data_IF_351659522352
#
_entry.id   IF_351659522352
#
_cell.length_a   1.000
_cell.length_b   1.000
_cell.length_c   1.000
_cell.angle_alpha   90.00
_cell.angle_beta   90.00
_cell.angle_gamma   90.00
#
_symmetry.space_group_name_H-M   'P 1'
#
loop_
_entity.id
_entity.type
_entity.pdbx_description
1 polymer ?
#
# COMPACT_ATOMS: atom_id res chain seq x y z
N UNK A 1 72.79 16.47 30.10
CA UNK A 1 72.58 17.33 29.96
C UNK A 1 71.59 18.31 29.88
N UNK A 2 71.33 19.16 30.14
CA UNK A 2 70.27 20.72 29.96
C UNK A 2 69.09 20.49 29.11
N UNK A 3 68.07 20.68 30.41
CA UNK A 3 67.48 21.89 30.54
C UNK A 3 66.91 22.96 30.19
N UNK A 4 65.52 23.20 30.05
CA UNK A 4 64.99 24.22 30.55
C UNK A 4 63.78 24.56 30.33
N UNK A 5 62.90 24.44 31.35
CA UNK A 5 61.96 25.21 31.70
C UNK A 5 61.65 26.31 31.12
N UNK A 6 59.97 26.61 31.08
CA UNK A 6 59.50 27.91 30.99
C UNK A 6 58.39 27.46 31.28
N UNK A 7 57.41 28.54 32.53
CA UNK A 7 56.21 28.76 32.85
C UNK A 7 55.78 30.09 32.47
N UNK A 8 54.38 29.56 32.08
CA UNK A 8 53.22 30.94 32.74
C UNK A 8 52.72 31.50 31.57
N UNK A 9 51.58 32.42 31.60
CA UNK A 9 50.55 32.41 32.95
C UNK A 9 49.21 32.33 32.33
N UNK A 10 48.07 32.21 33.03
CA UNK A 10 46.97 32.66 33.37
C UNK A 10 46.20 33.11 31.70
N UNK A 11 44.97 32.79 31.41
CA UNK A 11 43.72 33.26 30.72
C UNK A 11 43.05 32.67 31.44
N UNK A 12 42.08 33.91 31.74
CA UNK A 12 40.57 34.00 32.80
C UNK A 12 39.47 33.31 32.09
N UNK A 13 38.95 32.43 32.69
CA UNK A 13 37.51 31.78 32.55
C UNK A 13 36.54 32.83 32.83
N UNK A 14 35.85 33.21 30.95
CA UNK A 14 34.90 34.00 31.02
C UNK A 14 33.38 33.08 31.15
N UNK A 15 33.00 33.12 32.31
CA UNK A 15 31.81 32.62 32.41
C UNK A 15 30.45 33.33 31.45
N UNK A 16 30.17 32.74 30.13
CA UNK A 16 29.18 32.86 28.85
C UNK A 16 27.65 32.68 29.78
N UNK A 17 27.35 33.60 30.14
CA UNK A 17 25.80 33.18 30.77
C UNK A 17 25.02 32.15 29.93
N UNK A 18 24.25 31.45 30.71
CA UNK A 18 23.10 30.70 30.21
C UNK A 18 22.00 31.22 29.12
N UNK A 19 21.91 30.73 27.80
CA UNK A 19 20.15 31.07 27.14
C UNK A 19 19.16 30.56 27.66
N UNK A 20 18.38 30.91 28.07
CA UNK A 20 16.92 30.36 28.24
C UNK A 20 16.73 29.41 27.55
N UNK A 21 16.70 28.07 28.00
CA UNK A 21 15.80 27.01 26.68
C UNK A 21 14.30 27.34 27.13
N UNK A 22 13.74 27.93 26.12
CA UNK A 22 12.31 28.37 26.04
C UNK A 22 11.79 26.90 25.50
N UNK A 23 10.91 26.35 26.65
CA UNK A 23 9.71 25.13 26.60
C UNK A 23 9.00 26.02 25.26
N UNK A 24 9.10 25.78 24.07
CA UNK A 24 8.29 25.76 22.82
C UNK A 24 7.02 24.75 23.97
N UNK A 25 5.35 24.97 23.85
CA UNK A 25 4.53 24.24 23.96
C UNK A 25 4.47 22.64 23.55
N UNK A 26 4.57 21.93 24.22
CA UNK A 26 4.51 20.32 23.53
C UNK A 26 3.14 20.50 23.26
N UNK A 27 3.10 20.66 21.75
CA UNK A 27 1.84 19.74 21.11
C UNK A 27 1.85 18.18 21.35
N UNK A 28 0.45 18.64 22.67
CA UNK A 28 0.63 16.80 22.66
C UNK A 28 0.10 16.03 21.38
N UNK A 29 0.99 14.82 21.17
CA UNK A 29 0.40 14.23 20.32
C UNK A 29 -0.85 13.40 20.97
N UNK A 30 -1.63 14.04 20.41
CA UNK A 30 -3.00 13.32 20.18
C UNK A 30 -3.02 12.11 19.43
N UNK A 31 -3.30 11.02 20.79
CA UNK A 31 -3.70 9.79 20.27
C UNK A 31 -4.33 9.82 18.96
N UNK A 32 -3.79 9.47 17.60
CA UNK A 32 -4.80 9.70 16.87
C UNK A 32 -6.11 8.84 16.59
N UNK A 33 -6.96 9.25 16.51
CA UNK A 33 -7.99 8.75 16.01
C UNK A 33 -7.89 7.29 15.54
N UNK A 34 -8.51 6.51 15.65
CA UNK A 34 -8.55 4.90 14.30
C UNK A 34 -8.94 4.91 13.62
N UNK A 35 -7.88 4.85 12.30
CA UNK A 35 -8.15 5.25 10.97
C UNK A 35 -7.62 6.96 10.65
N UNK A 36 -7.17 8.15 11.62
CA UNK A 36 -6.77 9.07 11.23
C UNK A 36 -5.42 9.13 10.62
N UNK A 37 -4.69 8.19 10.70
CA UNK A 37 -3.11 8.43 9.56
C UNK A 37 -3.97 7.27 8.04
N UNK A 38 -4.68 6.73 8.47
CA UNK A 38 -5.48 6.44 7.12
C UNK A 38 -5.79 6.95 5.77
N UNK A 39 -6.27 8.42 6.21
CA UNK A 39 -7.31 9.34 5.67
C UNK A 39 -5.88 10.79 5.18
N UNK A 40 -4.80 11.09 5.71
CA UNK A 40 -4.18 11.81 5.72
C UNK A 40 -3.55 12.32 4.28
N UNK A 41 -4.40 13.52 3.79
CA UNK A 41 -4.13 14.00 2.97
C UNK A 41 -3.64 13.43 0.93
N UNK A 42 -4.25 12.26 0.78
CA UNK A 42 -4.59 12.06 -0.30
C UNK A 42 -5.72 12.35 -1.06
N UNK A 43 -5.49 12.43 -2.36
CA UNK A 43 -6.71 12.44 -3.08
C UNK A 43 -7.98 12.11 -3.19
N UNK A 44 -9.20 11.95 -3.37
CA UNK A 44 -9.99 11.18 -3.45
C UNK A 44 -9.83 10.59 -4.94
N UNK A 45 -10.21 9.32 -4.74
CA UNK A 45 -9.68 7.69 -5.56
C UNK A 45 -11.16 7.40 -6.10
N UNK A 46 -12.54 8.06 -5.25
CA UNK A 46 -13.58 7.60 -6.08
C UNK A 46 -14.04 7.06 -7.03
N UNK A 47 -13.67 7.98 -7.70
CA UNK A 47 -14.32 8.08 -9.54
C UNK A 47 -13.13 7.47 -10.45
N UNK A 48 -11.76 6.73 -9.67
CA UNK A 48 -10.60 5.86 -10.43
C UNK A 48 -10.96 4.78 -11.25
N UNK A 49 -12.55 4.25 -11.26
CA UNK A 49 -12.82 3.49 -12.21
C UNK A 49 -13.21 3.75 -13.45
N UNK A 50 -14.13 4.84 -13.23
CA UNK A 50 -14.50 5.92 -14.26
C UNK A 50 -13.65 6.31 -14.64
N UNK A 51 -12.11 6.96 -14.26
CA UNK A 51 -11.39 7.54 -15.00
C UNK A 51 -10.59 6.88 -15.92
N UNK A 52 -10.23 5.25 -15.55
CA UNK A 52 -9.50 3.92 -15.71
C UNK A 52 -10.35 3.82 -17.04
N UNK A 53 -11.61 3.44 -16.86
CA UNK A 53 -12.70 3.22 -18.56
C UNK A 53 -12.72 4.17 -19.19
N UNK A 54 -12.63 5.69 -18.98
CA UNK A 54 -12.32 6.87 -20.19
C UNK A 54 -10.61 6.51 -20.89
N UNK A 55 -9.69 6.26 -19.61
CA UNK A 55 -8.80 6.51 -20.28
C UNK A 55 -7.96 5.79 -20.87
N UNK A 56 -8.13 4.26 -20.77
CA UNK A 56 -7.67 3.41 -21.78
C UNK A 56 -8.33 2.82 -22.68
N UNK A 57 -6.97 2.75 -23.66
CA UNK A 57 -7.28 2.11 -25.22
C UNK A 57 -8.42 1.66 -24.77
N UNK A 58 -9.64 1.51 -25.84
CA UNK A 58 -10.86 0.54 -26.08
C UNK A 58 -10.81 -0.89 -26.86
N UNK A 59 -9.63 -1.29 -27.21
CA UNK A 59 -9.33 -2.21 -27.43
C UNK A 59 -8.09 -3.54 -26.57
N UNK A 60 -7.89 -2.76 -25.73
CA UNK A 60 -7.21 -3.43 -24.45
C UNK A 60 -7.69 -4.84 -23.71
N UNK A 61 -9.47 -4.37 -23.43
CA UNK A 61 -10.14 -5.67 -22.42
C UNK A 61 -11.34 -5.77 -23.11
N UNK A 62 -12.14 -7.22 -22.72
CA UNK A 62 -13.48 -7.23 -23.51
C UNK A 62 -14.05 -6.53 -22.93
N UNK A 63 -14.06 -5.66 -21.62
CA UNK A 63 -15.08 -5.06 -20.57
C UNK A 63 -14.05 -4.05 -19.88
N UNK A 64 -15.10 -3.38 -19.20
CA UNK A 64 -14.35 -2.57 -18.27
C UNK A 64 -13.39 -3.43 -17.15
N UNK A 65 -11.70 -3.12 -16.88
CA UNK A 65 -11.48 -3.53 -16.01
C UNK A 65 -11.48 -2.82 -14.74
N UNK A 66 -11.52 -4.54 -13.78
CA UNK A 66 -11.31 -4.00 -12.25
C UNK A 66 -10.55 -3.17 -11.45
N UNK A 67 -11.30 -2.38 -10.96
CA UNK A 67 -10.03 -1.08 -10.67
C UNK A 67 -10.48 -1.36 -9.42
N UNK A 68 -9.21 -1.51 -8.42
CA UNK A 68 -9.15 -1.74 -7.04
C UNK A 68 -8.47 -0.70 -6.14
N UNK A 69 -8.97 0.11 -5.25
CA UNK A 69 -8.14 1.32 -4.41
C UNK A 69 -7.71 0.67 -3.15
N UNK A 70 -6.07 0.69 -2.45
CA UNK A 70 -6.22 1.28 -1.14
C UNK A 70 -5.71 2.41 -1.22
N UNK A 71 -4.56 2.92 0.17
CA UNK A 71 -3.88 3.78 0.53
C UNK A 71 -3.14 3.83 -0.22
N UNK A 72 -1.83 3.01 -0.98
CA UNK A 72 -1.24 3.09 -1.43
C UNK A 72 -0.83 2.90 -2.93
N UNK A 73 -1.63 1.99 -3.63
CA UNK A 73 -1.60 1.67 -4.93
C UNK A 73 -3.12 1.29 -5.55
N UNK A 74 -3.29 1.49 -6.52
CA UNK A 74 -4.57 1.57 -7.81
C UNK A 74 -4.28 0.59 -8.23
N UNK A 75 -5.02 -0.89 -8.40
CA UNK A 75 -4.69 -1.53 -9.10
C UNK A 75 -5.69 -2.08 -9.78
N UNK A 76 -5.15 -2.11 -11.22
CA UNK A 76 -6.15 -2.48 -12.25
C UNK A 76 -5.94 -3.24 -13.19
N UNK A 77 -6.77 -4.29 -12.96
CA UNK A 77 -6.90 -5.93 -13.61
C UNK A 77 -7.85 -5.46 -15.19
N UNK A 78 -7.50 -6.20 -16.13
CA UNK A 78 -8.43 -6.08 -17.41
C UNK A 78 -8.02 -7.25 -17.89
N UNK A 79 -9.90 -8.11 -18.69
CA UNK A 79 -9.95 -9.14 -19.17
C UNK A 79 -9.41 -8.91 -20.97
N UNK A 80 -8.58 -9.94 -21.14
CA UNK A 80 -8.44 -10.38 -22.55
C UNK A 80 -8.90 -11.30 -22.88
N UNK A 81 -8.71 -11.00 -24.16
CA UNK A 81 -9.43 -12.07 -25.19
C UNK A 81 -8.91 -13.50 -25.35
N UNK A 82 -9.30 -14.33 -25.06
CA UNK A 82 -8.81 -15.52 -24.99
C UNK A 82 -7.74 -15.85 -26.48
N UNK A 83 -6.71 -16.66 -26.70
CA UNK A 83 -6.36 -17.31 -28.01
C UNK A 83 -7.08 -17.93 -28.36
N UNK A 84 -7.44 -17.50 -30.18
CA UNK A 84 -7.95 -18.59 -30.67
C UNK A 84 -7.43 -19.76 -31.05
N UNK A 85 -8.33 -21.09 -31.44
CA UNK A 85 -8.07 -21.49 -32.47
C UNK A 85 -7.12 -22.94 -30.71
N UNK A 86 -7.13 -22.73 -29.43
CA UNK A 86 -6.18 -23.32 -28.52
C UNK A 86 -7.06 -24.63 -27.94
N UNK A 87 -6.64 -25.66 -27.83
CA UNK A 87 -7.16 -27.16 -27.30
C UNK A 87 -7.51 -26.56 -25.63
N UNK A 88 -7.91 -27.66 -25.02
CA UNK A 88 -8.57 -27.29 -23.41
C UNK A 88 -6.82 -27.46 -22.85
N UNK A 89 -6.02 -28.47 -22.95
CA UNK A 89 -4.62 -29.15 -22.39
C UNK A 89 -3.83 -28.00 -22.60
N UNK A 90 -3.81 -26.85 -23.63
CA UNK A 90 -2.78 -25.99 -24.03
C UNK A 90 -3.26 -24.72 -23.80
N UNK A 91 -4.54 -24.47 -23.06
CA UNK A 91 -5.29 -23.19 -23.20
C UNK A 91 -4.83 -22.21 -22.12
N UNK A 92 -4.27 -22.60 -20.69
CA UNK A 92 -3.32 -22.02 -19.78
C UNK A 92 -1.76 -21.75 -20.51
N UNK A 93 -0.88 -22.07 -20.72
CA UNK A 93 0.25 -22.22 -21.46
C UNK A 93 -0.21 -20.83 -22.64
N UNK A 94 -1.36 -20.78 -23.59
CA UNK A 94 -1.42 -19.80 -24.38
C UNK A 94 -2.23 -18.56 -23.89
N UNK A 95 -2.95 -19.19 -22.55
CA UNK A 95 -3.44 -17.69 -21.94
C UNK A 95 -2.02 -17.09 -21.00
N UNK A 96 -1.22 -17.85 -20.84
CA UNK A 96 0.31 -17.13 -20.35
C UNK A 96 1.27 -16.32 -21.09
N UNK A 97 1.11 -16.91 -22.75
CA UNK A 97 1.78 -16.02 -23.15
C UNK A 97 1.36 -15.23 -23.79
N UNK A 98 -0.24 -15.11 -24.00
CA UNK A 98 -1.09 -13.73 -24.28
C UNK A 98 -1.00 -12.90 -23.67
N UNK A 99 -0.93 -12.83 -22.15
CA UNK A 99 -1.21 -12.43 -21.35
C UNK A 99 0.40 -11.14 -21.30
N UNK A 100 1.24 -12.13 -21.16
CA UNK A 100 3.49 -11.72 -21.36
C UNK A 100 3.28 -10.93 -22.56
N UNK A 101 2.61 -11.65 -23.73
CA UNK A 101 2.86 -10.34 -25.18
C UNK A 101 2.32 -9.18 -24.97
N UNK A 102 0.86 -9.09 -24.01
CA UNK A 102 -0.27 -7.62 -23.76
C UNK A 102 1.09 -6.97 -22.70
N UNK A 103 1.80 -7.28 -21.77
CA UNK A 103 2.35 -7.21 -20.95
C UNK A 103 3.36 -6.08 -21.37
N UNK A 104 4.04 -6.64 -22.70
CA UNK A 104 5.40 -6.20 -23.45
C UNK A 104 5.21 -5.14 -24.27
N UNK A 105 3.75 -5.34 -25.23
CA UNK A 105 3.28 -4.62 -26.46
C UNK A 105 2.75 -3.24 -25.72
N UNK A 106 1.70 -3.55 -24.19
CA UNK A 106 1.48 -2.22 -23.58
C UNK A 106 2.27 -1.53 -22.96
N UNK A 107 3.35 -1.56 -22.78
CA UNK A 107 4.43 -1.32 -21.50
C UNK A 107 4.60 0.31 -21.25
N UNK A 108 4.80 0.77 -22.48
CA UNK A 108 5.22 2.00 -22.48
C UNK A 108 3.58 3.04 -22.41
N UNK A 109 2.91 2.55 -22.85
CA UNK A 109 1.39 3.24 -23.11
C UNK A 109 1.05 3.31 -21.32
N UNK A 110 0.95 2.05 -20.42
CA UNK A 110 0.37 1.82 -19.25
C UNK A 110 1.47 2.81 -18.53
N UNK A 111 2.66 2.78 -18.26
CA UNK A 111 3.64 3.52 -17.68
C UNK A 111 3.19 5.27 -17.82
N UNK A 112 2.34 5.55 -18.94
CA UNK A 112 1.89 6.75 -19.10
C UNK A 112 0.65 7.32 -18.43
N UNK A 113 0.12 6.46 -18.63
CA UNK A 113 -1.18 6.06 -18.02
C UNK A 113 -1.02 6.21 -16.49
N UNK A 114 -0.15 5.14 -15.80
CA UNK A 114 0.08 5.25 -14.59
C UNK A 114 0.63 6.76 -13.68
N UNK A 115 1.70 7.17 -14.38
CA UNK A 115 2.16 8.70 -14.45
C UNK A 115 0.68 9.76 -13.98
N UNK A 116 0.00 9.68 -14.98
CA UNK A 116 -1.21 10.63 -14.88
C UNK A 116 -2.11 10.15 -14.02
N UNK A 117 -2.45 9.04 -13.57
CA UNK A 117 -3.02 8.45 -12.64
C UNK A 117 -2.71 9.00 -10.80
N UNK A 118 -1.16 8.58 -11.08
CA UNK A 118 -0.65 9.00 -10.10
C UNK A 118 -0.23 10.23 -10.13
N UNK A 119 0.06 11.36 -10.62
CA UNK A 119 -0.54 12.85 -10.84
C UNK A 119 -1.89 13.58 -10.06
N UNK A 120 -3.05 12.62 -10.15
CA UNK A 120 -4.23 12.49 -10.10
C UNK A 120 -4.59 12.13 -8.65
N UNK A 121 -4.03 11.21 -8.13
CA UNK A 121 -4.43 10.28 -7.07
C UNK A 121 -3.46 10.05 -5.92
N UNK A 122 -2.28 10.88 -6.04
CA UNK A 122 -1.39 10.19 -5.09
C UNK A 122 -0.94 9.21 -5.07
N UNK A 123 -1.26 8.13 -5.84
CA UNK A 123 -0.81 6.22 -5.39
C UNK A 123 -0.30 5.91 -6.52
N UNK A 124 0.73 5.12 -6.48
CA UNK A 124 1.02 4.03 -7.30
C UNK A 124 0.05 3.27 -8.43
N UNK A 125 0.52 3.49 -9.56
CA UNK A 125 -0.69 1.94 -10.22
C UNK A 125 0.32 0.48 -10.23
N UNK A 126 -0.08 -0.79 -9.64
CA UNK A 126 0.18 -1.30 -9.89
C UNK A 126 -1.54 -2.18 -11.18
N UNK A 127 -0.58 -3.14 -12.54
CA UNK A 127 -1.22 -3.45 -13.81
C UNK A 127 -1.36 -5.02 -13.29
N UNK A 128 -2.60 -5.99 -13.81
CA UNK A 128 -2.42 -7.32 -14.33
C UNK A 128 -3.46 -6.76 -15.51
N UNK A 129 -3.23 -8.68 -15.83
CA UNK A 129 -4.58 -8.99 -17.05
C UNK A 129 -4.67 -10.53 -16.99
N UNK A 130 -6.16 -10.68 -17.23
CA UNK A 130 -6.68 -12.15 -16.64
C UNK A 130 -7.28 -12.70 -18.18
N UNK A 131 -7.11 -13.94 -18.01
CA UNK A 131 -7.98 -14.67 -19.42
C UNK A 131 -8.36 -15.74 -18.45
N UNK A 132 -9.59 -16.39 -18.64
CA UNK A 132 -10.53 -16.72 -17.97
C UNK A 132 -10.16 -17.29 -16.18
N UNK A 133 -9.91 -18.12 -15.53
CA UNK A 133 -8.84 -18.78 -14.48
C UNK A 133 -7.13 -18.24 -14.02
N UNK A 134 -6.66 -17.79 -15.41
CA UNK A 134 -5.47 -17.55 -15.79
C UNK A 134 -5.36 -15.78 -15.53
N UNK A 135 -4.52 -15.58 -14.13
CA UNK A 135 -4.72 -13.98 -13.55
C UNK A 135 -3.02 -14.24 -13.64
N UNK A 136 -2.35 -13.02 -13.73
CA UNK A 136 -1.19 -12.23 -14.28
C UNK A 136 -0.88 -11.02 -13.56
N UNK A 137 0.00 -10.27 -12.31
CA UNK A 137 -0.19 -9.29 -11.84
C UNK A 137 1.54 -8.76 -12.68
N UNK A 138 1.82 -7.80 -12.93
CA UNK A 138 2.71 -7.02 -13.78
C UNK A 138 3.95 -6.91 -12.75
N UNK A 139 3.07 -5.64 -11.87
CA UNK A 139 3.76 -5.34 -10.28
C UNK A 139 3.21 -5.77 -9.28
N UNK A 140 3.85 -5.44 -8.59
CA UNK A 140 3.46 -5.97 -7.12
C UNK A 140 4.33 -5.36 -5.92
N UNK A 141 3.27 -4.03 -5.78
CA UNK A 141 3.87 -3.19 -4.89
C UNK A 141 3.82 -3.67 -3.42
N UNK A 142 5.03 -3.80 -2.25
CA UNK A 142 5.07 -4.22 -0.77
C UNK A 142 5.45 -3.04 -0.44
N UNK A 143 4.77 -3.27 0.64
CA UNK A 143 4.55 -1.86 1.59
C UNK A 143 5.21 -2.21 2.76
N UNK A 144 6.05 -1.75 3.16
CA UNK A 144 6.38 -2.43 4.97
C UNK A 144 5.60 -2.04 5.68
N UNK A 145 4.86 -3.02 6.89
CA UNK A 145 4.37 -2.77 7.76
C UNK A 145 5.28 -3.35 9.18
N UNK A 146 5.24 -2.79 10.32
CA UNK A 146 5.85 -2.45 11.27
C UNK A 146 4.77 -2.79 12.13
N UNK A 147 4.48 -3.83 12.73
CA UNK A 147 4.31 -4.46 14.26
C UNK A 147 4.85 -4.96 15.81
N UNK A 148 4.57 -4.80 16.65
CA UNK A 148 5.31 -5.49 17.98
C UNK A 148 4.62 -6.26 18.47
N UNK A 149 5.03 -7.67 18.74
CA UNK A 149 4.33 -8.58 19.10
C UNK A 149 4.79 -9.14 20.18
N UNK A 150 3.92 -9.52 20.96
CA UNK A 150 4.00 -10.07 22.44
C UNK A 150 4.51 -11.98 21.65
N UNK A 151 5.55 -12.40 23.11
CA UNK A 151 5.67 -14.04 23.36
C UNK A 151 4.93 -14.98 22.84
N UNK A 152 3.38 -15.35 23.15
CA UNK A 152 3.10 -16.06 22.48
C UNK A 152 2.88 -15.55 20.83
N UNK A 153 2.86 -14.81 20.12
CA UNK A 153 2.31 -14.40 18.82
C UNK A 153 3.69 -14.35 17.96
N UNK A 154 4.67 -14.30 18.90
CA UNK A 154 6.45 -14.66 18.24
C UNK A 154 6.50 -15.79 17.87
N UNK A 155 6.07 -17.15 18.98
CA UNK A 155 6.09 -18.40 18.87
C UNK A 155 5.31 -19.05 17.82
N UNK A 156 4.12 -18.70 17.39
CA UNK A 156 3.51 -18.80 16.46
C UNK A 156 4.44 -18.80 15.38
N UNK A 157 4.91 -17.44 15.19
CA UNK A 157 6.02 -17.36 13.74
C UNK A 157 7.09 -17.99 14.14
N UNK A 158 7.33 -18.63 14.73
CA UNK A 158 8.80 -19.24 15.12
C UNK A 158 8.36 -20.68 14.65
N UNK A 159 7.00 -21.08 15.60
CA UNK A 159 6.59 -22.46 15.00
C UNK A 159 6.29 -22.26 13.26
N UNK A 160 6.35 -21.74 12.36
CA UNK A 160 5.77 -21.29 10.99
C UNK A 160 6.93 -21.43 10.55
N UNK A 161 7.79 -20.73 11.01
CA UNK A 161 9.67 -21.22 10.22
C UNK A 161 10.24 -22.22 10.45
N UNK A 162 9.80 -22.94 12.11
CA UNK A 162 10.77 -24.34 12.42
C UNK A 162 9.70 -25.31 11.40
N UNK A 163 8.67 -25.41 11.33
CA UNK A 163 7.83 -26.23 9.93
C UNK A 163 8.50 -25.66 8.45
N UNK A 164 9.11 -25.16 8.16
CA UNK A 164 8.72 -24.61 6.86
C UNK A 164 8.09 -23.87 6.10
N UNK A 165 6.90 -23.66 6.94
CA UNK A 165 6.03 -22.90 5.78
C UNK A 165 6.36 -21.68 5.42
N UNK A 166 7.37 -21.25 6.56
CA UNK A 166 7.92 -20.04 6.04
C UNK A 166 9.44 -19.99 5.76
N UNK A 167 10.20 -18.89 5.27
CA UNK A 167 11.61 -18.59 5.61
C UNK A 167 11.98 -17.87 6.29
N UNK A 168 10.81 -16.84 6.99
CA UNK A 168 11.48 -15.47 8.00
C UNK A 168 10.04 -15.30 8.95
N UNK A 169 10.33 -15.04 9.65
CA UNK A 169 9.02 -14.07 10.91
C UNK A 169 8.38 -13.12 10.03
N UNK A 170 8.89 -12.52 8.96
CA UNK A 170 8.23 -11.49 8.27
C UNK A 170 7.30 -12.64 7.29
N UNK A 171 7.73 -13.11 6.62
CA UNK A 171 6.69 -14.15 5.56
C UNK A 171 5.89 -14.74 6.21
N UNK A 172 6.15 -15.25 7.33
CA UNK A 172 4.98 -16.21 8.50
C UNK A 172 4.36 -15.30 8.58
N UNK A 173 4.61 -13.75 9.04
CA UNK A 173 2.88 -12.99 9.26
C UNK A 173 2.32 -12.39 8.21
N UNK A 174 2.98 -12.46 6.81
CA UNK A 174 2.61 -12.26 5.68
C UNK A 174 1.46 -13.35 5.39
N UNK A 175 1.76 -14.61 5.88
CA UNK A 175 1.13 -15.65 5.59
C UNK A 175 0.07 -16.01 6.22
N UNK A 176 0.17 -15.40 7.71
CA UNK A 176 -1.10 -15.37 8.46
C UNK A 176 -2.00 -14.42 7.99
N UNK A 177 -1.37 -13.29 7.48
CA UNK A 177 -2.56 -12.26 6.99
C UNK A 177 -2.90 -12.68 5.53
N UNK A 178 -2.51 -13.50 5.37
CA UNK A 178 -3.45 -14.12 3.67
C UNK A 178 -4.50 -15.24 4.08
N UNK A 179 -4.28 -16.01 4.89
CA UNK A 179 -4.93 -17.09 5.54
C UNK A 179 -5.94 -16.52 6.30
N UNK A 180 -5.72 -15.78 7.06
CA UNK A 180 -7.04 -14.83 7.62
C UNK A 180 -8.14 -14.14 6.58
N UNK A 181 -7.03 -13.34 5.59
CA UNK A 181 -7.99 -12.89 4.11
C UNK A 181 -9.33 -13.97 3.77
N UNK A 182 -8.14 -15.46 3.50
CA UNK A 182 -8.98 -16.29 2.73
C UNK A 182 -10.38 -16.85 3.81
N UNK A 183 -9.95 -16.92 4.85
CA UNK A 183 -11.03 -17.55 5.84
C UNK A 183 -12.33 -16.70 6.31
N UNK A 184 -11.90 -15.54 6.15
CA UNK A 184 -12.57 -14.42 6.95
C UNK A 184 -12.86 -13.49 6.01
N UNK A 185 -13.30 -13.02 4.81
CA UNK A 185 -13.39 -12.74 3.61
C UNK A 185 -14.85 -11.90 3.84
N UNK A 186 -16.01 -13.02 4.36
CA UNK A 186 -17.24 -12.08 4.16
C UNK A 186 -17.31 -11.83 5.76
N UNK A 187 -16.49 -11.75 6.52
CA UNK A 187 -16.80 -10.75 7.49
C UNK A 187 -16.08 -9.39 7.69
N UNK A 188 -14.87 -9.29 6.52
CA UNK A 188 -14.15 -7.93 6.43
C UNK A 188 -14.93 -7.05 5.08
N UNK A 189 -15.33 -7.89 4.07
CA UNK A 189 -16.72 -7.42 3.64
C UNK A 189 -17.34 -6.69 4.22
N UNK A 190 -18.17 -7.63 5.05
CA UNK A 190 -19.28 -6.61 5.88
C UNK A 190 -18.48 -5.45 6.81
N UNK A 191 -17.53 -5.66 7.33
CA UNK A 191 -16.33 -4.69 8.08
C UNK A 191 -16.45 -3.41 7.28
N UNK A 192 -16.25 -3.46 5.64
CA UNK A 192 -15.88 -2.56 4.89
C UNK A 192 -17.13 -1.80 4.50
N UNK A 193 -18.26 -2.35 5.11
CA UNK A 193 -19.22 -2.03 4.28
C UNK A 193 -20.30 -0.54 5.14
N UNK A 194 -19.72 -1.67 6.54
CA UNK A 194 -20.24 -0.73 7.93
C UNK A 194 -19.34 0.22 8.32
N UNK A 195 -18.25 0.48 7.46
CA UNK A 195 -17.29 1.53 7.78
C UNK A 195 -17.57 2.28 6.82
N UNK A 196 -17.83 2.41 5.60
CA UNK A 196 -18.66 3.14 4.63
C UNK A 196 -20.12 3.66 5.11
N UNK A 197 -21.08 3.66 5.80
CA UNK A 197 -21.90 3.70 6.09
C UNK A 197 -21.63 4.80 7.09
N UNK A 198 -21.08 4.83 8.18
CA UNK A 198 -20.23 5.20 8.85
C UNK A 198 -19.51 6.91 8.66
N UNK A 199 -19.04 6.81 7.47
CA UNK A 199 -18.32 7.57 6.82
C UNK A 199 -19.87 8.57 5.84
N UNK A 200 -20.07 7.94 5.34
CA UNK A 200 -21.40 8.81 4.89
C UNK A 200 -22.06 9.20 6.28
N UNK A 201 -22.82 8.84 7.10
CA UNK A 201 -23.55 9.73 8.35
C UNK A 201 -22.01 10.51 9.09
N UNK A 202 -21.00 10.80 9.11
CA UNK A 202 -19.96 11.26 9.26
C UNK A 202 -20.05 12.68 8.28
N UNK A 203 -19.85 12.45 7.17
CA UNK A 203 -20.47 13.80 6.01
C UNK A 203 -21.69 14.26 6.13
N UNK A 204 -23.08 13.25 6.50
CA UNK A 204 -23.94 14.49 6.38
C UNK A 204 -24.33 15.10 8.09
N UNK A 205 -23.25 14.46 8.87
CA UNK A 205 -23.32 15.05 10.06
C UNK A 205 -24.15 15.02 11.06
N UNK A 206 -24.68 16.02 12.01
CA UNK A 206 -26.39 15.83 13.00
C UNK A 206 -27.27 16.70 12.06
N UNK A 207 -28.36 15.98 11.34
CA UNK A 207 -29.39 16.39 10.90
C UNK A 207 -29.94 17.80 12.88
N UNK A 208 -29.55 18.76 12.20
CA UNK A 208 -30.07 20.05 12.78
C UNK A 208 -31.80 20.60 12.16
N UNK A 209 -32.41 19.85 11.59
CA UNK A 209 -33.86 20.08 11.29
C UNK A 209 -34.29 20.37 12.78
N UNK A 210 -34.27 22.32 12.64
CA UNK A 210 -34.93 22.68 14.09
C UNK A 210 -36.59 22.17 13.94
N UNK A 211 -37.24 21.97 14.63
CA UNK A 211 -38.66 22.43 15.17
C UNK A 211 -39.02 23.55 15.12
#
# INVERSE_FOLDING_TARGET
MNTSQNAGPGAERRYRRGHPHGHGPHRGRGFGRPGGWQQADLPPADDAAAWFAGRLPGDWFVGAPGVTVDREEILVIGELAPPEGTDEASRAAAAQGRIGRFREETRETRMTIADEAEARYGRKVAWGASIGDTRMLFTHLAVPAMTRLRQDERRVLDTLVDAGVARSRSEALAWCVRLVGEHTDEWLSGLRTAMSEVDKLRAEGPNLSAE
#
